data_IF_919850270594
#
_entry.id   IF_919850270594
#
_cell.length_a   1.000
_cell.length_b   1.000
_cell.length_c   1.000
_cell.angle_alpha   90.00
_cell.angle_beta   90.00
_cell.angle_gamma   90.00
#
_symmetry.space_group_name_H-M   'P 1'
#
loop_
_entity.id
_entity.type
_entity.pdbx_description
1 polymer ?
#
# COMPACT_ATOMS: atom_id res chain seq x y z
N UNK A 1 17.25 -7.24 -17.19
CA UNK A 1 17.08 -6.28 -18.24
C UNK A 1 18.16 -6.43 -19.21
N UNK A 2 17.37 -6.42 -20.28
CA UNK A 2 18.15 -6.77 -21.13
C UNK A 2 19.04 -5.08 -21.83
N UNK A 3 20.07 -4.80 -22.38
CA UNK A 3 20.45 -3.88 -22.74
C UNK A 3 19.23 -2.75 -23.75
N UNK A 4 18.83 -3.68 -24.75
CA UNK A 4 17.06 -2.25 -25.35
C UNK A 4 16.24 -1.92 -24.68
N UNK A 5 15.91 -3.32 -23.15
CA UNK A 5 14.97 -2.41 -22.47
C UNK A 5 15.35 -1.50 -21.40
N UNK A 6 16.79 -1.54 -21.22
CA UNK A 6 17.40 -0.23 -20.31
C UNK A 6 17.62 1.05 -21.27
N UNK A 7 16.95 0.80 -22.75
CA UNK A 7 17.23 2.30 -23.42
C UNK A 7 15.92 2.93 -22.94
N UNK A 8 15.03 2.18 -22.50
CA UNK A 8 14.09 2.99 -22.38
C UNK A 8 13.77 3.66 -20.71
N UNK A 9 14.94 3.54 -20.31
CA UNK A 9 15.16 3.75 -18.50
C UNK A 9 16.61 4.68 -18.55
N UNK A 10 16.46 5.86 -19.78
CA UNK A 10 18.32 6.42 -19.15
C UNK A 10 18.66 6.52 -18.41
N UNK A 11 18.01 7.29 -17.14
CA UNK A 11 18.77 7.52 -16.09
C UNK A 11 19.14 6.26 -15.34
N UNK A 12 18.95 5.13 -15.77
CA UNK A 12 19.23 3.77 -14.89
C UNK A 12 20.26 2.84 -15.56
N UNK A 13 21.35 2.67 -15.15
CA UNK A 13 22.36 1.53 -16.07
C UNK A 13 21.94 0.42 -15.61
N UNK A 14 20.93 -0.10 -14.85
CA UNK A 14 20.70 -1.66 -14.11
C UNK A 14 19.03 -1.68 -13.90
N UNK A 15 18.27 -3.09 -14.24
CA UNK A 15 16.93 -3.38 -13.95
C UNK A 15 16.95 -4.70 -13.58
N UNK A 16 15.45 -5.21 -13.54
CA UNK A 16 15.05 -6.44 -12.99
C UNK A 16 13.72 -6.57 -13.82
N UNK A 17 13.66 -7.33 -14.45
CA UNK A 17 12.15 -8.09 -15.14
C UNK A 17 12.06 -9.11 -14.61
N UNK A 18 10.74 -9.12 -14.46
CA UNK A 18 10.14 -10.68 -13.94
C UNK A 18 8.59 -10.24 -13.53
N UNK A 19 7.85 -11.44 -13.54
CA UNK A 19 6.62 -12.00 -13.56
C UNK A 19 6.01 -11.96 -12.72
N UNK A 20 4.87 -11.33 -12.37
CA UNK A 20 4.30 -11.36 -10.65
C UNK A 20 2.83 -11.60 -10.85
N UNK A 21 1.95 -12.21 -10.14
CA UNK A 21 0.82 -12.80 -10.11
C UNK A 21 -0.40 -11.48 -9.97
N UNK A 22 -1.29 -10.85 -10.23
CA UNK A 22 -1.92 -9.95 -9.50
C UNK A 22 -3.56 -10.74 -8.70
N UNK A 23 -3.63 -10.32 -7.80
CA UNK A 23 -4.87 -10.70 -7.01
C UNK A 23 -5.58 -9.61 -6.56
N UNK A 24 -6.83 -9.41 -5.93
CA UNK A 24 -7.46 -8.73 -5.41
C UNK A 24 -7.66 -8.71 -4.05
N UNK A 25 -7.40 -10.16 -3.74
CA UNK A 25 -7.06 -10.61 -2.11
C UNK A 25 -8.39 -10.92 -1.50
N UNK A 26 -9.27 -10.97 -0.55
CA UNK A 26 -10.22 -11.26 0.04
C UNK A 26 -11.62 -10.56 0.11
N UNK A 27 -12.70 -10.64 0.76
CA UNK A 27 -13.78 -9.84 0.91
C UNK A 27 -13.34 -9.13 2.57
N UNK A 28 -13.44 -7.80 2.11
CA UNK A 28 -13.23 -7.02 3.27
C UNK A 28 -14.51 -6.98 4.30
N UNK A 29 -14.31 -7.48 5.51
CA UNK A 29 -15.22 -6.81 6.52
C UNK A 29 -15.11 -5.76 7.52
N UNK A 30 -15.62 -5.44 7.75
CA UNK A 30 -15.46 -3.94 8.53
C UNK A 30 -16.31 -4.38 9.91
N UNK A 31 -15.24 -4.37 11.31
CA UNK A 31 -15.95 -4.62 12.69
C UNK A 31 -14.66 -3.54 13.81
N UNK A 32 -15.55 -3.26 14.75
CA UNK A 32 -14.98 -2.54 15.73
C UNK A 32 -14.29 -3.98 17.04
N UNK A 33 -12.84 -3.78 17.22
CA UNK A 33 -12.43 -3.97 18.32
C UNK A 33 -11.31 -3.40 19.21
N UNK A 34 -12.17 -3.08 20.72
CA UNK A 34 -11.52 -2.10 21.48
C UNK A 34 -10.34 -2.68 22.09
N UNK A 35 -10.48 -3.60 23.04
CA UNK A 35 -9.81 -4.63 23.68
C UNK A 35 -9.46 -6.05 23.14
N UNK A 36 -8.71 -6.65 23.55
CA UNK A 36 -8.34 -7.91 23.68
C UNK A 36 -8.64 -8.53 25.28
N UNK A 37 -8.33 -7.79 26.02
CA UNK A 37 -8.76 -7.95 27.55
C UNK A 37 -10.48 -7.56 28.35
N UNK A 38 -10.77 -8.04 29.25
CA UNK A 38 -12.33 -7.41 29.55
C UNK A 38 -12.22 -5.67 29.52
N UNK A 39 -13.89 -5.55 29.41
CA UNK A 39 -14.19 -5.01 28.60
C UNK A 39 -14.06 -3.44 29.31
N UNK A 40 -13.46 -2.48 29.20
CA UNK A 40 -13.42 -1.07 29.33
C UNK A 40 -14.92 -0.29 28.24
N UNK A 41 -15.84 0.01 28.63
CA UNK A 41 -16.66 0.57 27.85
C UNK A 41 -16.68 1.14 26.61
N UNK A 42 -16.74 0.70 25.57
CA UNK A 42 -17.32 1.86 24.23
C UNK A 42 -18.15 1.10 23.43
N UNK A 43 -19.71 2.03 23.38
CA UNK A 43 -20.85 1.85 22.80
C UNK A 43 -20.35 1.17 20.76
N UNK A 44 -20.73 0.70 20.78
CA UNK A 44 -20.59 0.13 19.63
C UNK A 44 -19.96 -1.12 18.98
N UNK A 45 -18.82 -1.32 19.58
CA UNK A 45 -17.40 -2.61 19.55
C UNK A 45 -18.15 -4.35 19.64
N UNK A 46 -17.52 -4.85 18.96
CA UNK A 46 -18.14 -6.44 18.80
C UNK A 46 -18.29 -6.83 20.45
N UNK A 47 -19.10 -7.40 21.08
CA UNK A 47 -18.93 -8.07 22.48
C UNK A 47 -18.18 -9.03 23.07
N UNK A 48 -17.13 -8.51 23.54
CA UNK A 48 -16.01 -9.61 23.93
C UNK A 48 -16.48 -10.52 24.88
N UNK A 49 -17.69 -10.76 25.67
CA UNK A 49 -18.25 -11.56 25.98
C UNK A 49 -18.39 -12.77 25.47
N UNK A 50 -18.32 -12.68 23.73
CA UNK A 50 -17.69 -13.66 22.86
C UNK A 50 -16.83 -14.18 22.64
N UNK A 51 -15.76 -13.77 23.31
CA UNK A 51 -14.32 -13.71 23.00
C UNK A 51 -13.82 -14.80 23.96
N UNK A 52 -14.32 -15.08 25.10
CA UNK A 52 -14.00 -15.92 26.22
C UNK A 52 -14.63 -17.52 25.92
N UNK A 53 -15.63 -17.71 24.77
CA UNK A 53 -15.52 -18.85 24.52
C UNK A 53 -14.81 -19.53 23.61
N UNK A 54 -13.56 -18.51 22.76
CA UNK A 54 -12.40 -19.33 22.41
C UNK A 54 -11.64 -20.00 22.97
N UNK A 55 -10.99 -21.42 23.26
CA UNK A 55 -9.50 -21.53 23.57
C UNK A 55 -8.42 -21.01 23.26
N UNK A 56 -8.45 -20.57 22.04
CA UNK A 56 -7.37 -20.04 21.63
C UNK A 56 -7.71 -18.40 20.89
N UNK A 57 -6.90 -17.52 20.71
CA UNK A 57 -6.75 -16.01 20.04
C UNK A 57 -5.38 -15.90 19.79
N UNK A 58 -6.07 -15.77 18.35
CA UNK A 58 -4.94 -15.41 17.41
C UNK A 58 -4.50 -13.52 16.90
N UNK A 59 -4.19 -13.10 17.63
CA UNK A 59 -4.36 -11.60 17.53
C UNK A 59 -3.68 -10.78 16.01
N UNK A 60 -4.22 -10.84 15.04
CA UNK A 60 -3.99 -10.10 13.85
C UNK A 60 -3.96 -8.58 13.40
N UNK A 61 -3.98 -8.06 14.51
CA UNK A 61 -4.61 -6.40 14.45
C UNK A 61 -3.81 -5.43 13.78
N UNK A 62 -2.37 -6.04 13.39
CA UNK A 62 -1.60 -5.55 12.56
C UNK A 62 -1.13 -3.68 13.73
N UNK A 63 -1.30 -2.66 13.05
CA UNK A 63 -1.21 -1.55 13.80
C UNK A 63 -2.14 -1.40 15.32
N UNK A 64 -3.11 -2.11 15.11
CA UNK A 64 -4.11 -1.91 16.33
C UNK A 64 -3.64 -2.80 17.53
N UNK A 65 -2.59 -3.56 17.60
CA UNK A 65 -1.43 -3.74 18.48
C UNK A 65 -1.15 -3.23 19.63
N UNK A 66 -0.81 -1.60 18.96
CA UNK A 66 -0.29 -0.59 19.62
C UNK A 66 -1.41 -0.52 20.76
N UNK A 67 -2.67 -0.54 21.06
CA UNK A 67 -3.77 0.20 21.65
C UNK A 67 -4.12 -1.89 21.86
N UNK A 68 -4.37 -2.71 21.12
CA UNK A 68 -5.24 -3.71 21.56
C UNK A 68 -4.23 -4.56 22.72
N UNK A 69 -2.70 -4.39 22.79
CA UNK A 69 -2.03 -5.34 23.21
C UNK A 69 -0.53 -4.50 23.58
N UNK A 70 -1.00 -3.30 23.92
CA UNK A 70 -0.31 -2.42 24.30
C UNK A 70 1.72 -1.95 24.22
N UNK A 71 1.41 -2.67 22.53
CA UNK A 71 3.18 -2.80 21.89
C UNK A 71 3.61 -1.46 21.66
N UNK A 72 4.29 -0.93 22.29
CA UNK A 72 4.82 0.34 21.70
C UNK A 72 5.82 0.30 20.42
N UNK A 73 6.43 -0.73 20.34
CA UNK A 73 7.27 -1.26 19.33
C UNK A 73 6.46 -0.60 17.66
N UNK A 74 5.27 -0.81 18.09
CA UNK A 74 4.39 -1.07 16.52
C UNK A 74 4.16 0.44 16.51
N UNK A 75 4.59 0.92 15.19
CA UNK A 75 4.29 2.50 14.91
C UNK A 75 4.03 2.76 13.18
N UNK A 76 3.36 3.53 12.82
CA UNK A 76 2.40 3.71 11.36
C UNK A 76 3.87 3.75 10.55
N UNK A 77 4.06 3.50 9.36
CA UNK A 77 4.78 3.75 8.24
C UNK A 77 3.75 4.41 7.44
N UNK A 78 3.05 6.05 7.15
CA UNK A 78 1.91 6.28 6.43
C UNK A 78 2.59 6.30 4.65
N UNK A 79 1.41 5.85 4.20
CA UNK A 79 1.98 5.74 2.59
C UNK A 79 0.55 6.12 1.69
N UNK A 80 0.81 7.57 0.72
CA UNK A 80 0.22 7.87 0.14
C UNK A 80 0.02 7.02 -1.40
N UNK A 81 -0.94 7.22 -1.84
CA UNK A 81 -1.02 6.54 -3.20
C UNK A 81 -1.90 6.96 -3.85
N UNK A 82 -2.27 6.95 -5.47
CA UNK A 82 -3.39 7.89 -6.25
C UNK A 82 -3.84 6.18 -6.81
N UNK A 83 -5.05 6.47 -7.06
CA UNK A 83 -5.43 5.12 -8.19
C UNK A 83 -6.23 5.54 -9.38
N UNK A 84 -5.87 5.40 -10.17
CA UNK A 84 -6.12 5.87 -11.69
C UNK A 84 -6.56 4.88 -12.34
N UNK A 85 -7.91 5.54 -13.93
CA UNK A 85 -7.91 4.31 -14.67
C UNK A 85 -7.37 4.55 -15.76
N UNK A 86 -6.34 3.43 -15.96
CA UNK A 86 -5.18 3.16 -17.14
C UNK A 86 -5.37 2.02 -17.71
N UNK A 87 -6.36 1.37 -18.25
CA UNK A 87 -5.97 0.13 -18.50
C UNK A 87 -5.12 -0.94 -19.59
N UNK A 88 -4.79 0.30 -20.71
CA UNK A 88 -3.39 0.11 -21.54
C UNK A 88 -2.24 0.20 -20.51
N UNK A 89 -2.02 0.46 -19.02
CA UNK A 89 -0.79 0.27 -18.26
C UNK A 89 -0.68 -1.49 -17.89
N UNK A 90 0.13 -2.22 -18.74
CA UNK A 90 -0.11 -3.36 -17.87
C UNK A 90 1.34 -4.23 -17.15
N UNK A 91 2.15 -3.31 -17.54
CA UNK A 91 3.47 -3.89 -16.28
C UNK A 91 3.55 -2.52 -15.43
N UNK A 92 4.30 -3.17 -14.51
CA UNK A 92 4.72 -2.35 -13.30
C UNK A 92 6.50 -1.56 -13.60
N UNK A 93 6.29 -0.64 -12.83
CA UNK A 93 7.40 -0.23 -12.90
C UNK A 93 8.00 0.45 -11.05
N UNK A 94 9.12 0.31 -10.85
CA UNK A 94 9.62 0.41 -9.35
C UNK A 94 10.63 1.34 -9.24
N UNK A 95 11.18 2.46 -8.71
CA UNK A 95 12.19 2.95 -8.89
C UNK A 95 13.04 2.88 -7.26
N UNK A 96 14.44 2.71 -7.96
CA UNK A 96 15.42 2.29 -6.99
C UNK A 96 15.43 2.81 -5.53
N UNK A 97 14.78 3.89 -5.38
CA UNK A 97 14.67 4.76 -4.38
C UNK A 97 13.48 4.63 -3.54
N UNK A 98 12.43 3.74 -4.18
CA UNK A 98 11.10 3.35 -3.85
C UNK A 98 10.17 4.29 -3.42
N UNK A 99 10.13 5.61 -3.78
CA UNK A 99 9.84 6.63 -3.71
C UNK A 99 8.34 7.05 -4.66
N UNK A 100 8.76 6.20 -5.81
CA UNK A 100 8.31 5.81 -7.38
C UNK A 100 8.15 4.83 -7.29
N UNK A 101 6.37 4.18 -7.87
CA UNK A 101 6.31 2.80 -8.43
C UNK A 101 4.91 3.02 -8.70
N UNK A 102 4.74 2.25 -10.20
CA UNK A 102 3.36 2.35 -11.31
C UNK A 102 3.07 0.25 -11.09
N UNK A 103 2.06 0.44 -10.16
CA UNK A 103 1.42 -0.72 -10.25
C UNK A 103 -0.04 -1.24 -10.63
N UNK A 104 0.22 -1.94 -11.92
CA UNK A 104 -1.50 -1.99 -12.94
C UNK A 104 -2.05 -3.13 -11.57
N UNK A 105 -3.31 -2.86 -11.10
CA UNK A 105 -4.14 -3.79 -10.34
C UNK A 105 -5.64 -4.19 -11.17
N UNK A 106 -6.10 -5.01 -11.05
CA UNK A 106 -7.16 -5.78 -11.63
C UNK A 106 -7.90 -4.26 -12.27
N UNK A 107 -8.24 -3.38 -11.13
CA UNK A 107 -9.45 -2.49 -11.68
C UNK A 107 -9.13 -1.63 -12.03
N UNK A 108 -7.67 -1.02 -11.23
CA UNK A 108 -7.25 0.29 -11.54
C UNK A 108 -5.84 0.06 -11.34
N UNK A 109 -4.58 1.41 -11.63
CA UNK A 109 -3.19 1.47 -11.69
C UNK A 109 -3.19 2.30 -10.32
N UNK A 110 -2.34 1.92 -9.62
CA UNK A 110 -1.64 2.57 -8.44
C UNK A 110 -0.61 3.17 -8.74
N UNK A 111 -0.58 4.32 -8.38
CA UNK A 111 0.91 5.24 -8.62
C UNK A 111 1.12 5.78 -7.18
N UNK A 112 2.22 5.09 -7.31
CA UNK A 112 2.99 5.43 -5.22
C UNK A 112 4.36 5.58 -5.48
N UNK A 113 4.89 6.23 -4.45
CA UNK A 113 4.24 6.42 -2.73
C UNK A 113 5.35 6.82 -1.35
N UNK A 114 4.40 6.97 -1.06
CA UNK A 114 5.58 8.02 0.13
C UNK A 114 5.62 6.63 1.39
N UNK A 115 6.88 6.94 2.24
CA UNK A 115 7.10 6.24 2.97
C UNK A 115 7.31 7.34 4.19
N UNK A 116 6.41 7.56 5.38
CA UNK A 116 6.73 8.46 6.06
C UNK A 116 6.38 7.80 7.61
N UNK A 117 7.49 7.58 8.02
CA UNK A 117 7.67 7.25 9.43
C UNK A 117 6.63 7.91 10.79
N UNK A 118 5.98 7.00 11.51
CA UNK A 118 5.49 7.98 12.90
C UNK A 118 4.42 9.01 12.14
N UNK A 119 3.96 9.22 11.11
CA UNK A 119 2.54 9.72 10.54
C UNK A 119 1.69 8.70 10.75
N UNK A 120 1.15 9.45 11.65
CA UNK A 120 -0.30 8.81 11.99
C UNK A 120 -1.95 9.83 10.92
N UNK A 121 -1.85 10.82 10.39
CA UNK A 121 -2.15 11.36 9.44
C UNK A 121 -3.02 10.56 8.31
N UNK A 122 -4.32 10.60 8.68
CA UNK A 122 -5.49 9.97 7.39
C UNK A 122 -5.68 10.97 6.05
N UNK A 123 -5.15 12.19 6.42
CA UNK A 123 -5.53 13.51 5.14
C UNK A 123 -4.82 13.10 3.98
N UNK A 124 -5.12 13.48 2.73
CA UNK A 124 -4.27 13.70 1.83
C UNK A 124 -3.44 14.93 1.96
N UNK A 125 -1.84 14.79 1.72
CA UNK A 125 -1.00 15.78 1.85
C UNK A 125 -0.74 16.34 -0.26
N UNK A 126 -1.29 17.15 -0.49
CA UNK A 126 -1.26 17.56 -1.52
C UNK A 126 0.07 17.58 -2.23
N UNK A 127 1.29 17.97 -1.29
CA UNK A 127 2.94 18.10 -1.68
C UNK A 127 2.85 16.18 -2.25
N UNK A 128 2.76 15.38 -1.81
CA UNK A 128 3.09 13.94 -1.83
C UNK A 128 1.79 13.77 -3.15
N UNK A 129 0.67 14.29 -3.37
CA UNK A 129 0.81 13.88 -5.19
C UNK A 129 1.36 14.60 -6.12
N UNK A 130 1.28 15.60 -5.80
CA UNK A 130 2.21 16.51 -6.75
C UNK A 130 3.49 15.74 -7.28
N UNK A 131 4.67 14.80 -6.18
CA UNK A 131 5.23 14.44 -6.10
C UNK A 131 5.31 12.91 -6.93
N UNK A 132 3.91 12.14 -6.79
CA UNK A 132 3.64 11.50 -7.67
C UNK A 132 3.41 11.80 -9.29
N UNK A 133 2.75 12.62 -9.45
CA UNK A 133 2.28 12.91 -10.57
C UNK A 133 3.78 13.64 -11.49
N UNK A 134 4.90 14.24 -10.69
CA UNK A 134 6.10 14.54 -11.09
C UNK A 134 7.09 13.37 -11.68
N UNK A 135 7.26 12.70 -10.66
CA UNK A 135 7.94 11.36 -10.82
C UNK A 135 7.15 10.26 -12.04
N UNK A 136 5.72 9.96 -11.55
CA UNK A 136 5.01 9.39 -13.05
C UNK A 136 5.18 10.58 -14.17
N UNK A 137 5.06 11.35 -14.33
CA UNK A 137 5.16 12.62 -15.34
C UNK A 137 6.63 12.22 -16.09
N UNK A 138 7.63 11.83 -15.42
CA UNK A 138 9.39 11.78 -16.10
C UNK A 138 8.75 10.57 -17.01
N UNK A 139 8.04 9.40 -16.35
CA UNK A 139 7.39 8.22 -17.05
C UNK A 139 7.06 8.46 -18.09
N UNK A 140 6.17 8.93 -17.74
CA UNK A 140 4.22 9.30 -18.67
C UNK A 140 5.25 9.47 -20.35
N UNK A 141 5.89 10.48 -20.62
CA UNK A 141 6.57 10.46 -22.21
C UNK A 141 7.00 8.98 -22.49
N UNK A 142 6.98 8.45 -21.79
CA UNK A 142 7.85 7.17 -22.26
C UNK A 142 7.10 5.65 -22.53
N UNK A 143 5.43 6.05 -22.32
CA UNK A 143 4.45 5.05 -21.88
C UNK A 143 3.80 4.62 -23.16
N UNK A 144 3.63 6.03 -23.76
CA UNK A 144 2.65 6.08 -25.75
C UNK A 144 3.97 4.09 -26.14
N UNK A 145 4.86 4.72 -25.92
CA UNK A 145 5.92 3.34 -26.42
C UNK A 145 5.67 2.13 -26.33
N UNK A 146 4.97 1.91 -24.86
CA UNK A 146 4.84 0.60 -23.77
C UNK A 146 4.28 -0.07 -24.44
N UNK A 147 3.11 -0.04 -25.72
CA UNK A 147 2.94 -0.94 -26.68
C UNK A 147 3.74 -2.39 -26.51
N UNK A 148 3.41 -3.04 -25.84
CA UNK A 148 4.32 -4.92 -26.14
C UNK A 148 3.09 -5.74 -27.00
#
# INVERSE_FOLDING_TARGET
>A
MSASELQRFPDHCFGQRFTVKKSHGGVVEQRRVSSLEKPEVSRGAVRLDELRSFDLIVNCSGLGAKTLARDDSVFPVRGQVLKVEAPWIQHFIRDGDGKTYIYPGIRSVTIGGTRQERDWRLELDQRDTRGFWRGAGSWSRRWRTLKL
#
